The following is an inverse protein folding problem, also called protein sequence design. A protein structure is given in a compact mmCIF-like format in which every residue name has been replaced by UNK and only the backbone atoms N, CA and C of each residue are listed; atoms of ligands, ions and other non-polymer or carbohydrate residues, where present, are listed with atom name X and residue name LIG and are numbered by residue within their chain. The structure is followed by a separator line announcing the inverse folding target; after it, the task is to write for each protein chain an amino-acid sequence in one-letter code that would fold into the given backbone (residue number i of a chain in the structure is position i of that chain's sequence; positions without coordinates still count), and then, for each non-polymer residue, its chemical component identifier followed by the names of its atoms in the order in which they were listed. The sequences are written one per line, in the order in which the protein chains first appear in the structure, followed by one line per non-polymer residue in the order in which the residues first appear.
data_IF_194628104912
#
_entry.id   IF_194628104912
#
_cell.length_a   1.000
_cell.length_b   1.000
_cell.length_c   1.000
_cell.angle_alpha   90.00
_cell.angle_beta   90.00
_cell.angle_gamma   90.00
#
_symmetry.space_group_name_H-M   'P 1'
#
loop_
_entity.id
_entity.type
_entity.pdbx_description
1 polymer ?
#
# COMPACT_ATOMS: atom_id res chain seq x y z
N UNK A 1 0.93 24.11 1.87
CA UNK A 1 0.44 22.95 1.62
C UNK A 1 0.98 21.27 1.56
N UNK A 2 1.19 20.61 2.74
CA UNK A 2 1.57 19.54 2.71
C UNK A 2 1.11 18.58 1.98
N UNK A 3 2.14 18.06 0.83
CA UNK A 3 1.56 16.87 -0.09
C UNK A 3 1.86 15.47 0.60
N UNK A 4 0.68 14.27 0.32
CA UNK A 4 0.33 13.63 0.95
C UNK A 4 1.33 12.22 -0.13
N UNK A 5 1.65 11.28 0.68
CA UNK A 5 2.43 10.52 0.67
C UNK A 5 1.78 8.93 0.50
N UNK A 6 2.27 8.71 -0.39
CA UNK A 6 1.71 7.01 -0.63
C UNK A 6 2.65 6.16 -0.71
N UNK A 7 3.09 5.15 0.20
CA UNK A 7 4.15 4.18 -0.56
C UNK A 7 3.28 3.13 -1.08
N UNK A 8 3.98 2.32 -2.21
CA UNK A 8 3.63 1.49 -3.09
C UNK A 8 4.78 0.36 -2.77
N UNK A 9 4.40 -0.74 -1.89
CA UNK A 9 5.61 -2.21 -2.39
C UNK A 9 4.86 -2.95 -2.97
N UNK A 10 5.89 -3.56 -4.39
CA UNK A 10 5.05 -4.12 -5.51
C UNK A 10 6.56 -4.77 -6.26
N UNK A 11 7.01 -6.37 -6.33
CA UNK A 11 8.30 -6.21 -7.06
C UNK A 11 8.05 -5.80 -8.29
N UNK A 12 6.86 -6.18 -9.01
CA UNK A 12 6.26 -6.19 -10.43
C UNK A 12 6.88 -4.60 -10.95
N UNK A 13 7.35 -4.45 -11.96
CA UNK A 13 7.45 -3.24 -12.50
C UNK A 13 6.50 -2.96 -13.66
N UNK A 14 6.09 -3.80 -14.11
CA UNK A 14 4.97 -3.38 -14.67
C UNK A 14 3.45 -2.49 -13.94
N UNK A 15 3.42 -3.17 -12.77
CA UNK A 15 2.30 -3.15 -11.88
C UNK A 15 2.60 -1.67 -11.34
N UNK A 16 4.28 -1.63 -10.58
CA UNK A 16 4.34 0.05 -10.77
C UNK A 16 4.38 0.43 -11.54
N UNK A 17 4.55 0.72 -12.91
CA UNK A 17 4.41 1.53 -13.52
C UNK A 17 2.76 2.04 -14.06
N UNK A 18 1.79 1.45 -13.47
CA UNK A 18 0.39 0.84 -13.80
C UNK A 18 -0.13 2.57 -12.62
N UNK A 19 0.47 2.04 -11.47
CA UNK A 19 0.25 2.79 -9.70
C UNK A 19 0.43 4.02 -10.71
N UNK A 20 1.97 4.31 -10.97
CA UNK A 20 2.71 5.57 -11.12
C UNK A 20 2.14 6.59 -12.14
N UNK A 21 1.71 5.90 -13.14
CA UNK A 21 0.76 6.56 -14.50
C UNK A 21 -0.92 7.43 -13.33
N UNK A 22 -0.95 6.24 -12.63
CA UNK A 22 -2.38 6.57 -12.46
C UNK A 22 -2.10 7.54 -10.95
N UNK A 23 -1.44 7.85 -10.01
CA UNK A 23 -1.29 8.11 -8.95
C UNK A 23 -0.47 9.71 -9.83
N UNK A 24 0.36 9.92 -11.12
CA UNK A 24 0.89 10.90 -11.47
C UNK A 24 0.08 12.22 -11.91
N UNK A 25 -1.16 11.82 -11.96
CA UNK A 25 -2.78 12.55 -12.30
C UNK A 25 -3.32 12.89 -11.01
N UNK A 26 -3.00 12.77 -9.55
CA UNK A 26 -3.64 13.26 -8.17
C UNK A 26 -2.43 14.05 -8.13
N UNK A 27 -2.46 14.74 -6.37
CA UNK A 27 -1.55 15.68 -5.97
C UNK A 27 -1.09 14.10 -5.17
N UNK A 28 -0.80 13.65 -4.49
CA UNK A 28 -0.20 12.33 -3.97
C UNK A 28 1.09 12.53 -4.88
N UNK A 29 2.07 11.90 -3.54
CA UNK A 29 3.95 12.15 -3.94
C UNK A 29 3.73 10.19 -4.10
N UNK A 30 4.68 9.80 -4.62
CA UNK A 30 4.35 8.10 -4.60
C UNK A 30 5.72 7.92 -4.31
N UNK A 31 6.11 6.81 -3.82
CA UNK A 31 7.38 6.07 -3.13
C UNK A 31 7.25 4.75 -3.37
N UNK A 32 8.22 4.28 -4.26
CA UNK A 32 8.13 2.73 -4.79
C UNK A 32 8.94 1.86 -4.20
N UNK A 33 8.60 0.88 -3.82
CA UNK A 33 9.42 -0.15 -3.06
C UNK A 33 9.22 -1.51 -3.46
N UNK A 34 10.86 -2.35 -4.31
CA UNK A 34 10.33 -3.55 -4.89
C UNK A 34 10.05 -4.81 -4.15
N UNK A 35 10.18 -5.01 -2.28
CA UNK A 35 9.78 -6.18 -1.34
C UNK A 35 9.77 -5.27 -0.28
N UNK A 36 9.39 -6.56 0.25
CA UNK A 36 8.88 -6.39 1.73
C UNK A 36 9.82 -5.57 2.51
N UNK A 37 11.22 -6.13 2.56
CA UNK A 37 12.02 -5.57 3.59
C UNK A 37 12.21 -3.94 2.99
N UNK A 38 12.54 -3.87 1.88
CA UNK A 38 12.17 -2.02 1.17
C UNK A 38 11.52 -1.49 1.43
N UNK A 39 10.32 -2.17 1.45
CA UNK A 39 9.10 -1.16 1.34
C UNK A 39 8.75 -1.29 3.28
N UNK A 40 9.49 -1.30 4.33
CA UNK A 40 9.08 -1.72 5.93
C UNK A 40 9.94 -0.25 6.01
N UNK A 41 11.33 -0.32 4.95
CA UNK A 41 12.72 0.52 5.72
C UNK A 41 11.88 1.55 5.20
N UNK A 42 11.41 1.87 3.48
CA UNK A 42 10.51 3.14 3.10
C UNK A 42 9.94 3.24 3.62
N UNK A 43 9.32 3.11 4.68
CA UNK A 43 8.01 3.43 5.56
C UNK A 43 8.68 4.10 6.59
N UNK A 44 9.55 3.58 7.06
CA UNK A 44 10.39 4.03 8.82
C UNK A 44 11.12 5.66 7.78
N UNK A 45 12.02 5.29 7.04
CA UNK A 45 12.42 6.59 6.51
C UNK A 45 11.72 7.59 6.32
N UNK A 46 10.84 7.54 5.25
CA UNK A 46 9.66 8.66 4.58
C UNK A 46 8.89 8.76 5.07
N UNK A 47 8.13 7.91 6.06
CA UNK A 47 6.64 8.27 7.06
C UNK A 47 5.46 8.97 5.98
N UNK A 48 5.00 7.58 5.16
CA UNK A 48 4.03 7.98 4.47
C UNK A 48 3.00 8.13 5.17
N UNK A 49 2.08 8.67 4.12
CA UNK A 49 0.65 8.83 4.93
C UNK A 49 -0.30 7.81 4.70
N UNK A 50 -0.03 6.89 3.74
CA UNK A 50 -0.26 5.52 3.39
C UNK A 50 0.32 4.75 2.56
N UNK A 51 0.24 3.35 2.83
CA UNK A 51 1.18 2.26 2.15
C UNK A 51 0.14 1.35 1.59
N UNK A 52 0.42 1.13 0.25
CA UNK A 52 0.10 -0.28 -0.86
C UNK A 52 1.09 -1.17 -0.94
N UNK A 53 -0.10 -1.93 0.00
CA UNK A 53 0.99 -3.54 0.17
C UNK A 53 0.67 -4.50 -0.99
N UNK A 54 1.38 -5.14 -1.94
CA UNK A 54 1.35 -6.37 -2.17
C UNK A 54 1.39 -7.35 -1.41
N UNK A 55 0.27 -8.67 -1.34
CA UNK A 55 0.47 -9.33 -0.53
C UNK A 55 1.75 -10.45 -1.20
N UNK A 56 2.23 -10.57 -2.27
CA UNK A 56 2.97 -11.55 -3.12
C UNK A 56 4.22 -10.62 -3.64
N UNK A 57 5.01 -10.97 -2.51
CA UNK A 57 6.52 -10.19 -2.66
C UNK A 57 7.62 -11.25 -2.33
N UNK A 58 8.45 -11.21 -3.25
CA UNK A 58 9.62 -12.55 -3.01
C UNK A 58 10.23 -11.85 -1.12
N UNK A 59 11.10 -13.42 -0.59
CA UNK A 59 11.32 -13.68 0.53
C UNK A 59 9.94 -13.56 1.64
N UNK A 60 9.64 -12.23 2.02
CA UNK A 60 9.49 -11.42 2.85
C UNK A 60 7.21 -11.47 2.72
N UNK A 61 6.57 -11.69 2.52
CA UNK A 61 5.35 -11.30 2.34
C UNK A 61 4.81 -10.59 2.91
N UNK A 62 3.88 -9.62 1.50
CA UNK A 62 2.73 -8.77 2.50
C UNK A 62 2.07 -8.19 3.53
N UNK A 63 1.60 -9.68 4.19
CA UNK A 63 0.95 -9.83 5.28
C UNK A 63 2.38 -9.90 6.51
N UNK A 64 3.48 -10.08 6.12
CA UNK A 64 4.78 -10.32 7.02
C UNK A 64 5.09 -9.13 7.33
N UNK A 65 4.97 -8.00 6.51
CA UNK A 65 5.30 -6.25 6.24
C UNK A 65 4.67 -5.84 6.97
N UNK A 66 3.41 -6.49 6.76
CA UNK A 66 2.33 -5.36 7.45
C UNK A 66 2.56 -5.89 8.96
N UNK A 67 2.52 -6.63 9.48
CA UNK A 67 2.55 -7.10 11.10
C UNK A 67 4.06 -6.23 11.28
N UNK A 68 5.12 -6.52 10.90
CA UNK A 68 6.36 -5.56 11.32
C UNK A 68 5.80 -3.69 11.11
N UNK A 69 5.50 -3.44 10.46
CA UNK A 69 4.79 -2.13 10.68
C UNK A 69 4.00 -1.63 11.88
N UNK A 70 2.82 -2.65 11.64
CA UNK A 70 1.95 -2.72 12.74
C UNK A 70 2.81 -3.00 14.33
N UNK A 71 3.76 -3.45 14.54
CA UNK A 71 4.52 -3.57 15.58
C UNK A 71 5.36 -2.49 15.94
N UNK A 72 5.48 -1.67 14.97
CA UNK A 72 6.67 -0.36 15.56
C UNK A 72 5.74 0.77 15.75
N UNK A 73 6.28 1.88 16.49
CA UNK A 73 5.68 2.64 16.99
C UNK A 73 5.33 4.03 15.96
N UNK A 74 6.44 3.54 14.97
CA UNK A 74 6.60 4.87 13.92
C UNK A 74 5.41 4.81 12.77
N UNK A 75 4.75 3.07 12.10
CA UNK A 75 3.92 3.10 11.39
C UNK A 75 2.89 2.42 12.47
N UNK A 76 2.30 2.20 13.37
CA UNK A 76 1.39 1.74 14.01
C UNK A 76 0.04 2.02 13.20
N UNK A 77 -0.08 3.46 13.41
CA UNK A 77 -1.27 3.95 12.67
C UNK A 77 -1.25 4.18 10.92
N UNK A 78 -0.10 4.08 10.93
CA UNK A 78 -0.56 4.04 9.39
C UNK A 78 -1.44 3.25 8.56
N UNK A 79 -2.38 3.99 7.84
CA UNK A 79 -3.28 3.01 6.67
C UNK A 79 -2.48 2.16 5.77
N UNK A 80 -2.76 1.05 5.55
CA UNK A 80 -2.13 -0.09 5.23
C UNK A 80 -3.26 -0.54 4.02
N UNK A 81 -3.05 -0.80 3.02
CA UNK A 81 -4.56 -1.01 2.04
C UNK A 81 -3.56 -2.20 1.26
N UNK A 82 -4.01 -3.73 1.26
CA UNK A 82 -3.01 -4.96 1.41
C UNK A 82 -4.09 -5.28 -0.38
N UNK A 83 -2.99 -5.36 -0.91
CA UNK A 83 -3.55 -5.75 -2.63
C UNK A 83 -2.99 -7.35 -2.68
N UNK A 84 -3.85 -8.29 -3.15
CA UNK A 84 -3.62 -9.50 -3.37
C UNK A 84 -4.21 -10.12 -4.64
N UNK A 85 -3.58 -10.60 -5.55
CA UNK A 85 -4.00 -11.36 -6.80
C UNK A 85 -4.76 -13.02 -6.64
N UNK A 86 -5.07 -13.32 -5.16
CA UNK A 86 -5.94 -14.36 -4.36
C UNK A 86 -7.25 -14.04 -3.73
N UNK A 87 -8.02 -14.20 -4.66
CA UNK A 87 -9.43 -13.47 -3.63
C UNK A 87 -10.21 -14.86 -3.35
N UNK A 88 -9.64 -15.09 -2.60
CA UNK A 88 -10.01 -16.63 -1.63
C UNK A 88 -10.49 -16.20 -0.43
N UNK A 89 -11.75 -17.68 -0.07
CA UNK A 89 -12.00 -17.28 1.18
C UNK A 89 -10.94 -17.39 2.25
N UNK A 90 -11.00 -16.44 3.10
CA UNK A 90 -10.18 -16.24 4.03
C UNK A 90 -9.29 -15.23 3.71
N UNK A 91 -8.82 -14.77 2.78
CA UNK A 91 -7.99 -14.00 2.11
C UNK A 91 -8.10 -12.41 3.06
N UNK A 92 -9.38 -11.70 3.42
CA UNK A 92 -9.60 -10.84 3.76
C UNK A 92 -9.18 -10.97 5.05
N UNK A 93 -9.67 -12.27 5.89
CA UNK A 93 -9.68 -12.05 7.25
C UNK A 93 -7.83 -12.39 7.60
N UNK A 94 -6.90 -13.05 6.65
CA UNK A 94 -5.58 -12.70 7.10
C UNK A 94 -5.08 -11.61 7.01
N UNK A 95 -6.09 -10.79 5.84
CA UNK A 95 -5.08 -9.38 5.92
C UNK A 95 -5.95 -8.65 7.26
N UNK A 96 -6.77 -8.84 7.90
CA UNK A 96 -7.30 -7.96 8.90
C UNK A 96 -6.43 -8.34 9.88
N UNK A 97 -6.50 -9.50 10.06
CA UNK A 97 -5.78 -10.08 11.22
C UNK A 97 -4.27 -9.79 11.19
N UNK A 98 -3.51 -9.34 10.07
CA UNK A 98 -2.26 -8.89 10.02
C UNK A 98 -2.09 -7.26 10.62
N UNK A 99 -3.82 -6.72 10.31
CA UNK A 99 -3.18 -4.90 10.71
C UNK A 99 -4.09 -4.77 9.29
N UNK A 100 -4.07 -5.02 8.12
CA UNK A 100 -4.57 -4.02 7.06
C UNK A 100 -6.38 -3.08 7.18
N UNK A 101 -5.59 -1.85 7.07
CA UNK A 101 -7.07 -0.81 7.04
C UNK A 101 -7.84 -1.17 5.90
N UNK A 102 -7.88 -1.45 5.03
CA UNK A 102 -8.12 -1.80 3.82
C UNK A 102 -7.81 -3.29 2.81
N UNK A 103 -8.38 -3.47 2.05
CA UNK A 103 -8.06 -4.73 0.94
C UNK A 103 -8.83 -4.65 -0.52
N UNK A 104 -8.02 -4.70 -1.67
CA UNK A 104 -8.51 -4.71 -2.56
C UNK A 104 -7.99 -6.15 -3.68
N UNK A 105 -8.49 -6.61 -4.06
CA UNK A 105 -8.78 -8.13 -4.87
C UNK A 105 -7.79 -7.43 -6.40
N UNK A 106 -7.04 -8.17 -6.96
CA UNK A 106 -6.28 -8.22 -8.68
C UNK A 106 -7.33 -9.19 -9.29
N UNK A 107 -7.62 -8.69 -10.45
CA UNK A 107 -7.79 -7.24 -10.88
C UNK A 107 -8.56 -6.39 -10.35
N UNK A 108 -8.09 -5.05 -10.29
CA UNK A 108 -8.76 -4.33 -10.02
C UNK A 108 -8.67 -2.45 -11.02
N UNK A 109 -9.83 -1.81 -10.89
CA UNK A 109 -9.58 -1.20 -11.87
C UNK A 109 -8.94 0.49 -11.20
N UNK A 110 -8.16 1.27 -11.81
CA UNK A 110 -7.89 2.42 -11.53
C UNK A 110 -8.52 3.23 -10.64
N UNK A 111 -10.21 3.25 -11.11
CA UNK A 111 -11.06 3.92 -11.11
C UNK A 111 -11.41 3.07 -9.06
N UNK A 112 -11.45 1.76 -9.09
CA UNK A 112 -11.23 1.40 -8.01
C UNK A 112 -10.13 1.59 -6.94
N UNK A 113 -8.82 1.75 -7.43
CA UNK A 113 -8.35 1.72 -6.47
C UNK A 113 -8.39 2.87 -5.92
N UNK A 114 -7.89 4.34 -7.05
CA UNK A 114 -8.52 5.52 -6.75
C UNK A 114 -8.99 6.19 -5.69
N UNK A 115 -10.49 5.39 -5.82
CA UNK A 115 -11.71 5.54 -5.01
C UNK A 115 -11.44 5.03 -3.54
N UNK A 116 -10.66 4.03 -3.23
CA UNK A 116 -10.07 3.80 -2.07
C UNK A 116 -9.12 4.11 -1.45
N UNK A 117 -8.10 4.57 -2.38
CA UNK A 117 -6.78 5.43 -1.82
C UNK A 117 -7.71 6.77 -0.89
N UNK A 118 -8.50 7.55 -1.80
CA UNK A 118 -9.15 8.73 -1.36
C UNK A 118 -9.85 8.55 -0.04
N UNK A 119 -10.43 7.21 -0.12
CA UNK A 119 -11.61 6.67 1.47
C UNK A 119 -10.68 6.88 2.22
N UNK A 120 -8.99 6.43 1.68
CA UNK A 120 -8.81 7.01 3.48
C UNK A 120 -7.49 8.13 3.57
N UNK A 121 -7.29 8.18 2.34
CA UNK A 121 -6.33 9.56 2.29
C UNK A 121 -6.70 10.66 1.19
N UNK A 122 -7.77 11.30 1.75
CA UNK A 122 -8.40 12.45 0.55
C UNK A 122 -7.03 13.46 0.45
N UNK A 123 -7.23 13.52 -0.78
CA UNK A 123 -6.35 14.83 -1.62
C UNK A 123 -6.31 16.04 -0.77
N UNK A 124 -5.29 16.27 -1.41
CA UNK A 124 -5.02 18.10 -0.85
C UNK A 124 -5.75 18.74 -1.71
N UNK A 125 -6.81 19.31 -0.96
CA UNK A 125 -7.43 20.98 -2.09
C UNK A 125 -6.35 21.94 -2.54
N UNK A 126 -6.30 21.96 -3.37
CA UNK A 126 -5.35 23.09 -4.23
C UNK A 126 -6.05 24.20 -3.74
#
# INVERSE_FOLDING_TARGET
MTQRTVLYVEDNEYNRKIVRQLLGRTSYRLVEAVDGEAGVAAAFEVAPDLILMDVQLPRMSGLDATRALRADERTKDTPIIVITSFAMSGDRERATAAGASGYVAKPYSPRELLALLRQFLPEEAS
#
